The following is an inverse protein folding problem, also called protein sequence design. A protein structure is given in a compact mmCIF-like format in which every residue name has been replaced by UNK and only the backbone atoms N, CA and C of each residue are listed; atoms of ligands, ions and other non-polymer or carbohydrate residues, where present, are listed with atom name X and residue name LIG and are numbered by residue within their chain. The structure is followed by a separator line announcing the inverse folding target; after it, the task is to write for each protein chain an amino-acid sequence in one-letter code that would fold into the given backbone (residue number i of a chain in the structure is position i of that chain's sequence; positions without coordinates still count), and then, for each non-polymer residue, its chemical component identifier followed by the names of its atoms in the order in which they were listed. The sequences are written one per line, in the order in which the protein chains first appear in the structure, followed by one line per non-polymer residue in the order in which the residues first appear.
data_IF_352650864044
#
_entry.id   IF_352650864044
#
_cell.length_a   1.000
_cell.length_b   1.000
_cell.length_c   1.000
_cell.angle_alpha   90.00
_cell.angle_beta   90.00
_cell.angle_gamma   90.00
#
_symmetry.space_group_name_H-M   'P 1'
#
loop_
_entity.id
_entity.type
_entity.pdbx_description
1 polymer ?
#
# COMPACT_ATOMS: atom_id res chain seq x y z
N UNK A 1 -21.37 -33.83 30.90
CA UNK A 1 -22.49 -34.24 29.44
C UNK A 1 -22.63 -35.82 29.94
N UNK A 2 -23.87 -36.50 29.55
CA UNK A 2 -24.38 -37.87 29.92
C UNK A 2 -23.50 -38.75 28.56
N UNK A 3 -23.15 -39.65 28.60
CA UNK A 3 -22.36 -40.45 27.81
C UNK A 3 -23.23 -42.11 27.94
N UNK A 4 -23.40 -42.41 26.72
CA UNK A 4 -23.45 -43.79 26.79
C UNK A 4 -22.48 -44.93 27.16
N UNK A 5 -22.83 -46.21 27.56
CA UNK A 5 -21.85 -47.42 27.48
C UNK A 5 -20.40 -47.53 27.02
N UNK A 6 -20.81 -47.42 25.92
CA UNK A 6 -19.61 -47.82 24.52
C UNK A 6 -18.89 -46.46 24.00
N UNK A 7 -19.47 -45.53 24.50
CA UNK A 7 -18.42 -44.06 24.18
C UNK A 7 -19.11 -44.06 22.41
N UNK A 8 -20.22 -44.67 21.74
CA UNK A 8 -20.17 -44.46 20.75
C UNK A 8 -20.92 -43.24 19.90
N UNK A 9 -21.97 -42.63 21.23
CA UNK A 9 -22.54 -41.40 20.52
C UNK A 9 -21.87 -40.24 20.49
N UNK A 10 -22.07 -39.56 19.13
CA UNK A 10 -21.55 -38.10 18.70
C UNK A 10 -22.75 -37.01 19.33
N UNK A 11 -22.33 -36.39 19.91
CA UNK A 11 -23.47 -34.96 20.43
C UNK A 11 -23.18 -34.17 18.81
N UNK A 12 -24.66 -33.73 18.95
CA UNK A 12 -24.73 -32.90 17.36
C UNK A 12 -24.71 -31.39 18.17
N UNK A 13 -24.74 -31.19 18.90
CA UNK A 13 -24.71 -29.28 19.31
C UNK A 13 -23.46 -29.21 19.64
N UNK A 14 -23.15 -29.95 20.78
CA UNK A 14 -21.92 -29.53 21.11
C UNK A 14 -20.49 -30.86 21.14
N UNK A 15 -19.82 -31.06 20.36
CA UNK A 15 -18.66 -32.09 19.54
C UNK A 15 -18.34 -32.41 20.60
N UNK A 16 -17.68 -33.87 20.51
CA UNK A 16 -17.11 -34.20 21.92
C UNK A 16 -15.82 -33.75 21.60
N UNK A 17 -14.97 -32.93 22.64
CA UNK A 17 -13.70 -32.52 22.71
C UNK A 17 -13.96 -31.12 22.54
N UNK A 18 -15.47 -30.41 21.87
CA UNK A 18 -15.62 -29.07 22.05
C UNK A 18 -15.71 -28.08 22.88
N UNK A 19 -14.99 -27.27 23.46
CA UNK A 19 -15.19 -26.29 24.50
C UNK A 19 -15.88 -25.20 24.50
N UNK A 20 -16.40 -25.06 23.18
CA UNK A 20 -16.13 -23.41 22.59
C UNK A 20 -17.21 -23.86 21.38
N UNK A 21 -18.37 -22.55 21.37
CA UNK A 21 -19.10 -22.28 20.20
C UNK A 21 -17.78 -21.62 19.09
N UNK A 22 -18.32 -21.94 17.57
CA UNK A 22 -17.73 -21.53 16.54
C UNK A 22 -18.01 -19.94 16.01
N UNK A 23 -18.83 -19.31 16.33
CA UNK A 23 -19.51 -18.27 16.21
C UNK A 23 -18.57 -16.76 17.02
N UNK A 24 -18.03 -17.49 18.49
CA UNK A 24 -16.72 -16.18 18.82
C UNK A 24 -15.74 -16.27 18.49
N UNK A 25 -15.26 -17.38 17.52
CA UNK A 25 -14.19 -16.89 16.24
C UNK A 25 -14.05 -15.83 15.34
N UNK A 26 -15.32 -15.66 14.89
CA UNK A 26 -15.33 -14.49 13.89
C UNK A 26 -15.56 -13.39 14.66
N UNK A 27 -16.10 -13.18 15.98
CA UNK A 27 -15.84 -12.09 16.47
C UNK A 27 -14.46 -11.70 17.14
N UNK A 28 -14.04 -12.84 17.08
CA UNK A 28 -12.30 -13.00 17.96
C UNK A 28 -11.73 -11.92 16.44
N UNK A 29 -11.87 -12.56 15.24
CA UNK A 29 -11.50 -12.28 14.09
C UNK A 29 -11.80 -10.63 13.45
N UNK A 30 -13.13 -10.48 13.41
CA UNK A 30 -13.69 -9.20 13.31
C UNK A 30 -12.75 -8.20 14.50
N UNK A 31 -12.87 -8.53 15.53
CA UNK A 31 -11.77 -7.28 16.41
C UNK A 31 -10.69 -7.21 16.45
N UNK A 32 -9.95 -8.36 16.03
CA UNK A 32 -8.56 -8.20 15.60
C UNK A 32 -7.91 -7.40 14.33
N UNK A 33 -9.17 -7.75 13.04
CA UNK A 33 -9.28 -7.18 11.80
C UNK A 33 -9.52 -5.51 11.94
N UNK A 34 -10.05 -4.96 13.16
CA UNK A 34 -10.15 -3.83 13.60
C UNK A 34 -9.11 -3.25 14.41
N UNK A 35 -8.01 -3.53 14.44
CA UNK A 35 -6.92 -3.26 15.40
C UNK A 35 -6.94 -3.63 16.65
N UNK A 36 -7.50 -4.12 17.21
CA UNK A 36 -7.62 -4.67 18.87
C UNK A 36 -6.30 -5.26 19.35
N UNK A 37 -5.27 -5.64 20.32
CA UNK A 37 -4.87 -6.32 20.88
C UNK A 37 -5.04 -7.50 21.11
N UNK A 38 -4.31 -8.77 21.09
CA UNK A 38 -5.02 -9.98 21.74
C UNK A 38 -5.63 -9.79 23.33
N UNK A 39 -5.19 -8.57 23.81
CA UNK A 39 -5.47 -8.56 25.57
C UNK A 39 -6.85 -7.65 25.34
N UNK A 40 -6.96 -6.43 24.76
CA UNK A 40 -7.92 -6.32 24.64
C UNK A 40 -9.37 -6.77 24.24
N UNK A 41 -9.17 -8.23 23.35
CA UNK A 41 -10.06 -8.79 22.88
C UNK A 41 -10.62 -9.56 23.83
N UNK A 42 -9.47 -9.97 24.65
CA UNK A 42 -9.57 -10.98 26.32
C UNK A 42 -10.34 -9.91 26.72
N UNK A 43 -10.22 -8.87 26.99
CA UNK A 43 -10.69 -7.76 28.10
C UNK A 43 -12.00 -7.44 27.40
N UNK A 44 -12.34 -7.49 26.35
CA UNK A 44 -13.75 -7.31 25.84
C UNK A 44 -14.72 -8.24 25.74
N UNK A 45 -13.94 -9.50 25.91
CA UNK A 45 -15.53 -10.86 25.69
C UNK A 45 -15.59 -11.29 27.01
N UNK A 46 -14.65 -10.56 28.03
CA UNK A 46 -14.76 -10.85 29.56
C UNK A 46 -15.87 -9.75 29.83
N UNK A 47 -16.32 -8.50 29.48
CA UNK A 47 -16.85 -7.70 29.74
C UNK A 47 -18.42 -7.89 29.04
N UNK A 48 -18.41 -8.28 27.79
CA UNK A 48 -19.69 -8.21 26.73
C UNK A 48 -20.45 -9.71 27.30
N UNK A 49 -19.58 -11.16 27.35
CA UNK A 49 -20.18 -11.98 27.43
C UNK A 49 -19.75 -13.19 28.58
N UNK A 50 -18.80 -12.54 29.47
CA UNK A 50 -17.92 -12.92 30.77
C UNK A 50 -17.64 -13.93 30.55
N UNK A 51 -17.35 -14.21 29.42
CA UNK A 51 -15.84 -15.32 28.74
C UNK A 51 -14.58 -15.41 28.94
N UNK A 52 -14.40 -16.07 29.59
CA UNK A 52 -12.71 -16.06 30.01
C UNK A 52 -11.90 -16.78 28.82
N UNK A 53 -11.53 -16.15 28.00
CA UNK A 53 -10.78 -16.50 26.82
C UNK A 53 -9.25 -16.29 27.57
N UNK A 54 -8.79 -16.86 26.33
CA UNK A 54 -6.57 -16.87 26.46
C UNK A 54 -6.24 -15.86 25.49
N UNK A 55 -5.52 -15.14 25.25
CA UNK A 55 -4.60 -14.85 24.01
C UNK A 55 -3.90 -15.17 23.45
N UNK A 56 -3.54 -16.66 23.90
CA UNK A 56 -3.06 -17.53 23.50
C UNK A 56 -4.21 -18.54 22.41
N UNK A 57 -5.97 -17.95 22.59
CA UNK A 57 -6.48 -18.87 22.02
C UNK A 57 -7.11 -17.35 20.87
N UNK A 58 -6.92 -16.36 21.05
CA UNK A 58 -7.46 -15.33 20.46
C UNK A 58 -6.00 -15.39 19.22
N UNK A 59 -4.56 -15.71 19.26
CA UNK A 59 -3.81 -15.92 18.53
C UNK A 59 -3.76 -17.13 17.70
N UNK A 60 -4.30 -18.27 18.21
CA UNK A 60 -4.61 -19.56 17.28
C UNK A 60 -5.73 -19.22 16.55
N UNK A 61 -7.02 -18.56 16.90
CA UNK A 61 -8.15 -18.18 16.28
C UNK A 61 -7.66 -17.12 14.90
N UNK A 62 -6.57 -16.38 14.77
CA UNK A 62 -5.97 -15.42 13.94
C UNK A 62 -5.19 -15.85 13.25
N UNK A 63 -4.72 -17.04 13.85
CA UNK A 63 -3.81 -18.35 12.93
C UNK A 63 -4.36 -18.74 11.53
N UNK A 64 -5.45 -19.07 11.67
CA UNK A 64 -6.70 -19.70 11.27
C UNK A 64 -7.22 -18.90 9.45
N UNK A 65 -6.62 -18.29 9.68
CA UNK A 65 -7.17 -17.25 8.54
C UNK A 65 -5.77 -17.29 7.57
N UNK A 66 -4.48 -17.26 8.06
CA UNK A 66 -3.34 -17.29 7.07
C UNK A 66 -3.47 -18.26 5.94
N UNK A 67 -4.21 -19.58 5.54
CA UNK A 67 -4.37 -19.86 4.81
C UNK A 67 -4.98 -19.55 3.83
N UNK A 68 -6.02 -18.38 4.08
CA UNK A 68 -6.74 -17.67 3.47
C UNK A 68 -6.23 -16.65 3.01
N UNK A 69 -5.05 -16.10 3.62
CA UNK A 69 -4.24 -14.72 3.27
C UNK A 69 -3.01 -15.47 2.25
N UNK A 70 -2.60 -16.20 2.26
CA UNK A 70 -1.99 -17.18 1.02
C UNK A 70 -2.59 -17.15 -0.08
N UNK A 71 -3.78 -17.85 0.19
CA UNK A 71 -4.83 -18.10 -1.05
C UNK A 71 -4.66 -16.38 -1.87
N UNK A 72 -5.32 -15.42 -1.18
CA UNK A 72 -5.51 -14.39 -1.45
C UNK A 72 -4.27 -13.54 -2.25
N UNK A 73 -3.38 -13.80 -1.43
CA UNK A 73 -2.04 -13.37 -2.30
C UNK A 73 -1.48 -13.97 -3.45
N UNK A 74 -1.88 -15.64 -3.76
CA UNK A 74 -1.60 -16.13 -4.89
C UNK A 74 -2.74 -15.97 -5.90
N UNK A 75 -4.17 -15.64 -5.52
CA UNK A 75 -5.27 -14.94 -6.19
C UNK A 75 -4.50 -15.09 -7.89
N UNK A 76 -5.49 -15.53 -9.19
CA UNK A 76 -5.26 -14.89 -9.99
C UNK A 76 -5.60 -13.82 -10.55
N UNK A 77 -5.23 -13.11 -10.93
CA UNK A 77 -5.55 -11.47 -11.73
C UNK A 77 -5.98 -11.87 -12.99
N UNK A 78 -6.45 -10.38 -13.02
CA UNK A 78 -7.02 -10.00 -14.83
C UNK A 78 -6.02 -9.65 -15.76
N UNK A 79 -5.84 -9.88 -16.54
CA UNK A 79 -4.98 -10.10 -17.84
C UNK A 79 -4.49 -8.27 -17.81
N UNK A 80 -5.42 -7.75 -17.57
CA UNK A 80 -4.93 -5.79 -18.19
C UNK A 80 -5.57 -4.90 -16.97
N UNK A 81 -4.82 -4.42 -16.35
CA UNK A 81 -5.02 -3.14 -15.70
C UNK A 81 -4.37 -1.61 -15.95
N UNK A 82 -5.91 -0.98 -16.58
CA UNK A 82 -5.59 0.29 -16.62
C UNK A 82 -4.15 1.24 -16.27
N UNK A 83 -3.98 0.86 -14.62
CA UNK A 83 -3.58 2.20 -14.07
C UNK A 83 -3.49 1.16 -12.68
N UNK A 84 -1.87 0.91 -12.86
CA UNK A 84 -1.77 0.44 -10.95
C UNK A 84 -0.35 1.48 -10.40
N UNK A 85 -0.86 1.39 -8.65
CA UNK A 85 0.27 2.41 -8.12
C UNK A 85 1.00 1.68 -7.55
N UNK A 86 1.87 1.62 -7.39
CA UNK A 86 3.09 0.78 -6.47
C UNK A 86 3.95 1.85 -5.55
N UNK A 87 3.31 1.55 -4.44
CA UNK A 87 4.07 2.44 -3.56
C UNK A 87 4.34 1.36 -2.92
N UNK A 88 5.42 2.11 -1.16
CA UNK A 88 6.51 1.42 -0.30
C UNK A 88 5.96 2.40 0.68
N UNK A 89 5.71 1.61 1.78
CA UNK A 89 5.39 2.62 3.19
C UNK A 89 6.46 1.63 4.45
N UNK A 90 7.05 2.18 4.56
CA UNK A 90 8.24 2.16 6.65
C UNK A 90 7.09 2.19 7.60
N UNK A 91 6.91 0.60 7.73
CA UNK A 91 6.59 -0.07 9.12
C UNK A 91 7.57 -0.35 10.73
N UNK A 92 6.98 0.50 11.44
CA UNK A 92 8.21 0.02 12.47
C UNK A 92 7.17 -1.36 13.21
N UNK A 93 8.41 -1.97 13.60
CA UNK A 93 7.67 -3.61 13.42
C UNK A 93 8.42 -3.98 14.91
N UNK A 94 8.38 -4.09 16.28
CA UNK A 94 9.27 -4.37 17.18
C UNK A 94 9.48 -6.22 17.25
N UNK A 95 10.49 -6.32 16.55
CA UNK A 95 11.15 -7.95 16.94
C UNK A 95 12.29 -7.99 18.06
N UNK A 96 12.15 -8.93 18.87
CA UNK A 96 13.81 -9.48 19.35
C UNK A 96 13.69 -7.85 20.26
N UNK A 97 12.68 -7.25 21.08
CA UNK A 97 13.01 -6.10 22.15
C UNK A 97 13.09 -4.79 21.22
N UNK A 98 13.49 -5.18 20.10
CA UNK A 98 14.27 -3.95 19.02
C UNK A 98 13.38 -3.66 18.21
N UNK A 99 13.11 -1.96 18.18
CA UNK A 99 12.34 -1.37 16.83
C UNK A 99 13.42 -1.82 15.52
N UNK A 100 12.78 -2.74 14.87
CA UNK A 100 13.10 -2.63 13.49
C UNK A 100 12.15 -1.44 12.08
N UNK A 101 12.63 -1.03 11.57
CA UNK A 101 11.83 -0.78 9.86
C UNK A 101 11.86 -1.85 8.90
N UNK A 102 10.78 -2.02 8.62
CA UNK A 102 10.52 -3.16 7.12
C UNK A 102 9.84 -2.50 6.41
N UNK A 103 10.14 -2.28 5.30
CA UNK A 103 9.23 -2.13 4.13
C UNK A 103 8.62 -2.67 3.57
N UNK A 104 6.88 -2.37 3.60
CA UNK A 104 5.91 -3.31 3.26
C UNK A 104 5.18 -2.09 1.61
N UNK A 105 5.81 -3.38 0.74
CA UNK A 105 5.34 -2.91 -0.84
C UNK A 105 3.95 -2.76 -1.01
N UNK A 106 3.17 -2.38 -1.84
CA UNK A 106 1.97 -1.74 -2.05
C UNK A 106 1.27 -2.27 -3.52
N UNK A 107 1.06 -3.33 -4.15
CA UNK A 107 0.59 -2.62 -5.39
C UNK A 107 -1.16 -2.58 -5.15
N UNK A 108 -1.94 -1.81 -5.71
CA UNK A 108 -3.03 -1.27 -5.97
C UNK A 108 -3.26 -1.12 -7.80
N UNK A 109 -4.42 -1.94 -7.52
CA UNK A 109 -4.66 -1.72 -9.40
C UNK A 109 -5.87 -1.08 -9.90
N UNK A 110 -6.28 -0.38 -10.70
CA UNK A 110 -7.88 0.22 -11.14
C UNK A 110 -8.13 -1.16 -12.12
N UNK A 111 -9.01 -1.72 -12.53
CA UNK A 111 -9.53 -2.41 -13.16
C UNK A 111 -10.31 -1.72 -14.33
N UNK A 112 -11.03 -2.55 -15.41
CA UNK A 112 -11.44 -2.25 -16.38
C UNK A 112 -12.69 -1.23 -16.02
N UNK A 113 -13.45 -1.59 -14.73
CA UNK A 113 -14.81 -1.55 -14.26
C UNK A 113 -14.46 -0.20 -13.38
N UNK A 114 -13.14 0.27 -13.29
CA UNK A 114 -12.54 1.38 -12.75
C UNK A 114 -13.01 1.04 -10.95
N UNK A 115 -13.11 -0.20 -10.53
CA UNK A 115 -12.87 -0.65 -9.31
C UNK A 115 -11.19 -0.61 -9.04
N UNK A 116 -10.89 -0.44 -7.85
CA UNK A 116 -9.59 -0.29 -7.05
C UNK A 116 -9.72 -1.69 -6.25
N UNK A 117 -8.55 -2.23 -6.87
CA UNK A 117 -8.04 -3.41 -6.24
C UNK A 117 -7.26 -3.47 -5.95
N UNK A 118 -6.76 -3.96 -4.54
CA UNK A 118 -5.59 -4.50 -4.10
C UNK A 118 -4.91 -5.80 -4.38
N UNK A 119 -3.82 -5.57 -5.16
CA UNK A 119 -3.30 -6.94 -5.77
C UNK A 119 -2.22 -7.55 -5.01
N UNK A 120 -1.42 -6.90 -4.06
CA UNK A 120 -1.10 -7.76 -3.12
C UNK A 120 -0.12 -6.58 -2.10
N UNK A 121 0.58 -7.45 -1.16
CA UNK A 121 1.58 -6.98 -0.44
C UNK A 121 2.39 -7.81 0.35
N UNK A 122 3.54 -6.84 -0.12
CA UNK A 122 4.76 -7.86 0.53
C UNK A 122 5.83 -6.75 1.58
N UNK A 123 6.05 -7.48 2.36
CA UNK A 123 7.11 -7.33 3.35
C UNK A 123 8.79 -7.46 2.56
N UNK A 124 9.58 -6.51 2.90
CA UNK A 124 10.94 -6.70 3.37
C UNK A 124 11.81 -5.86 4.36
N UNK A 125 13.40 -6.55 4.07
CA UNK A 125 14.25 -5.22 5.23
C UNK A 125 14.31 -3.78 4.65
N UNK A 126 14.40 -3.69 3.97
CA UNK A 126 14.91 -2.51 2.50
C UNK A 126 13.77 -2.23 1.42
N UNK A 127 14.10 -1.01 0.84
CA UNK A 127 13.35 -0.83 -0.15
C UNK A 127 14.25 -1.07 -1.30
N UNK A 128 14.11 -0.98 -2.75
CA UNK A 128 14.63 -1.60 -3.09
C UNK A 128 14.22 -1.79 -4.76
N UNK A 129 15.17 -1.38 -5.44
CA UNK A 129 14.47 -2.09 -7.16
C UNK A 129 14.24 -3.52 -7.89
N UNK A 130 15.53 -4.13 -6.98
CA UNK A 130 15.10 -5.44 -7.37
C UNK A 130 14.20 -6.50 -6.62
N UNK A 131 13.56 -5.60 -5.36
CA UNK A 131 12.62 -6.61 -4.96
C UNK A 131 10.99 -6.47 -5.21
N UNK A 132 11.29 -4.98 -6.09
CA UNK A 132 9.94 -4.12 -6.97
C UNK A 132 10.12 -5.06 -8.53
N UNK A 133 11.23 -5.50 -9.05
CA UNK A 133 11.63 -6.77 -10.18
C UNK A 133 10.91 -7.94 -9.68
N UNK A 134 11.29 -8.30 -8.67
CA UNK A 134 10.43 -10.02 -7.88
C UNK A 134 8.87 -9.80 -7.41
N UNK A 135 8.30 -8.33 -7.22
CA UNK A 135 6.62 -8.01 -7.60
C UNK A 135 6.55 -8.10 -8.60
N UNK A 136 7.00 -7.57 -9.03
CA UNK A 136 6.50 -7.67 -10.64
C UNK A 136 6.22 -8.91 -11.24
N UNK A 137 7.40 -9.77 -11.54
CA UNK A 137 7.62 -11.05 -12.04
C UNK A 137 6.71 -11.86 -11.36
N UNK A 138 5.95 -11.59 -9.76
CA UNK A 138 4.94 -12.23 -9.36
C UNK A 138 4.32 -12.20 -9.82
N UNK A 139 3.18 -10.41 -9.98
CA UNK A 139 2.18 -10.57 -10.74
C UNK A 139 1.76 -10.81 -12.04
N UNK A 140 3.18 -10.74 -12.72
CA UNK A 140 2.42 -11.28 -13.79
C UNK A 140 2.77 -13.10 -14.00
N UNK A 141 3.45 -13.88 -13.00
CA UNK A 141 3.03 -15.32 -13.02
C UNK A 141 1.35 -15.52 -12.73
N UNK A 142 1.30 -14.37 -11.80
CA UNK A 142 -0.70 -14.51 -11.34
C UNK A 142 -1.50 -14.17 -12.34
N UNK A 143 -1.02 -13.55 -13.85
CA UNK A 143 -1.80 -13.57 -14.96
C UNK A 143 -1.76 -12.27 -15.22
N UNK A 144 -1.04 -11.13 -14.30
CA UNK A 144 -0.92 -9.58 -14.94
C UNK A 144 -0.16 -9.69 -15.95
N UNK A 145 -0.78 -9.49 -17.47
CA UNK A 145 0.06 -9.62 -18.82
C UNK A 145 0.65 -7.96 -19.05
N UNK A 146 -0.63 -6.96 -19.14
CA UNK A 146 -0.23 -5.65 -19.19
C UNK A 146 -0.60 -4.86 -18.35
N UNK A 147 -0.20 -3.64 -18.13
CA UNK A 147 -0.28 -2.48 -17.29
C UNK A 147 0.11 -1.13 -18.02
N UNK A 148 -1.14 -0.48 -18.34
CA UNK A 148 -1.38 0.89 -19.08
C UNK A 148 -0.21 2.07 -18.46
N UNK A 149 -0.75 1.95 -17.01
CA UNK A 149 0.39 3.08 -16.39
C UNK A 149 0.43 2.70 -15.35
N UNK A 150 2.03 2.78 -15.04
CA UNK A 150 1.61 2.58 -13.73
C UNK A 150 2.31 3.66 -13.10
N UNK A 151 1.68 4.20 -12.02
CA UNK A 151 2.00 5.36 -11.11
C UNK A 151 3.11 4.78 -9.49
N UNK A 152 3.96 5.53 -9.63
CA UNK A 152 5.19 5.06 -8.86
C UNK A 152 6.11 6.05 -8.32
N UNK A 153 6.83 5.92 -7.06
CA UNK A 153 7.30 6.71 -6.55
C UNK A 153 8.89 7.31 -7.16
N UNK A 154 9.54 8.40 -6.69
CA UNK A 154 11.43 8.81 -7.99
C UNK A 154 11.92 7.93 -7.13
N UNK A 155 11.41 6.54 -6.79
CA UNK A 155 12.89 5.48 -6.44
C UNK A 155 13.40 5.11 -7.85
N UNK A 156 14.75 5.56 -7.25
CA UNK A 156 16.10 4.99 -8.50
C UNK A 156 15.71 3.93 -9.01
N UNK A 157 15.38 3.47 -10.04
CA UNK A 157 15.60 2.43 -11.24
C UNK A 157 14.83 1.97 -11.53
N UNK A 158 13.60 1.72 -10.37
CA UNK A 158 12.17 1.44 -10.59
C UNK A 158 11.51 1.71 -11.81
N UNK A 159 11.26 2.46 -12.65
CA UNK A 159 10.85 2.43 -13.74
C UNK A 159 11.39 1.69 -14.87
N UNK A 160 12.98 1.20 -15.16
CA UNK A 160 13.61 0.68 -15.57
C UNK A 160 13.47 -0.99 -14.96
N UNK A 161 13.04 -1.41 -13.70
CA UNK A 161 12.30 -2.63 -13.50
C UNK A 161 11.00 -2.80 -14.03
N UNK A 162 10.25 -1.84 -14.09
CA UNK A 162 9.02 -2.13 -14.86
C UNK A 162 9.50 -2.39 -16.27
N UNK A 163 9.76 -1.36 -16.87
CA UNK A 163 10.24 -1.66 -17.77
C UNK A 163 10.81 -3.49 -19.21
N UNK A 164 11.34 -3.76 -17.79
CA UNK A 164 11.88 -5.30 -17.97
C UNK A 164 10.90 -6.23 -17.99
N UNK A 165 10.00 -6.00 -17.01
CA UNK A 165 8.67 -6.75 -16.83
C UNK A 165 7.63 -7.05 -17.61
N UNK A 166 7.03 -5.14 -18.01
CA UNK A 166 5.81 -4.80 -18.65
C UNK A 166 6.63 -3.37 -19.85
N UNK A 167 7.13 -3.92 -20.93
CA UNK A 167 7.83 -2.93 -21.71
C UNK A 167 7.01 -2.11 -22.09
N UNK A 168 5.83 -2.17 -22.83
CA UNK A 168 4.59 -1.25 -23.16
C UNK A 168 4.23 -0.21 -22.15
N UNK A 169 4.25 -0.28 -20.86
CA UNK A 169 3.76 0.42 -19.62
C UNK A 169 4.49 2.06 -19.59
N UNK A 170 3.65 2.53 -19.68
CA UNK A 170 3.86 3.99 -19.44
C UNK A 170 4.18 4.35 -17.90
N UNK A 171 5.15 4.61 -16.77
CA UNK A 171 5.49 5.28 -15.90
C UNK A 171 4.74 6.38 -15.64
N UNK A 172 4.21 6.79 -14.90
CA UNK A 172 3.81 8.28 -14.15
C UNK A 172 4.75 8.03 -12.74
N UNK A 173 5.66 8.96 -12.89
CA UNK A 173 5.90 10.07 -11.50
C UNK A 173 5.02 10.36 -10.64
N UNK A 174 4.82 10.18 -9.18
CA UNK A 174 3.83 11.02 -8.67
C UNK A 174 4.88 12.27 -8.39
N UNK A 175 3.64 13.16 -8.79
CA UNK A 175 4.12 15.02 -8.87
C UNK A 175 4.01 14.97 -7.30
N UNK A 176 2.94 13.87 -6.44
CA UNK A 176 2.66 14.97 -4.91
C UNK A 176 3.92 14.58 -4.18
N UNK A 177 4.58 13.53 -4.80
CA UNK A 177 6.32 12.61 -4.12
C UNK A 177 6.61 14.18 -4.65
N UNK A 178 7.19 14.54 -5.99
CA UNK A 178 7.94 14.94 -6.59
C UNK A 178 7.77 16.75 -5.55
N UNK A 179 6.92 17.28 -5.62
CA UNK A 179 6.33 18.36 -4.94
C UNK A 179 7.19 18.19 -3.42
N UNK A 180 6.69 16.90 -2.70
CA UNK A 180 7.24 17.25 -1.42
C UNK A 180 8.81 17.16 -0.96
N UNK A 181 8.74 16.17 -2.22
CA UNK A 181 10.83 15.93 -2.23
C UNK A 181 11.38 17.37 -2.31
N UNK A 182 10.51 18.52 -3.73
CA UNK A 182 11.54 19.88 -3.62
C UNK A 182 11.14 20.39 -2.65
N UNK A 183 10.41 20.75 -1.87
CA UNK A 183 9.69 22.07 -1.02
C UNK A 183 10.69 21.46 0.94
N UNK A 184 11.39 20.13 0.78
CA UNK A 184 11.90 20.13 1.45
C UNK A 184 13.73 20.79 1.43
N UNK A 185 13.55 21.47 0.47
CA UNK A 185 15.08 22.08 0.46
C UNK A 185 14.22 23.77 0.59
N UNK A 186 13.16 23.92 0.67
CA UNK A 186 12.52 25.67 0.70
C UNK A 186 12.34 26.17 2.13
N UNK A 187 12.49 27.52 2.00
CA UNK A 187 12.92 28.08 3.49
C UNK A 187 10.94 28.25 3.82
N UNK A 188 10.72 28.27 4.83
CA UNK A 188 9.13 28.86 5.27
C UNK A 188 8.69 30.06 4.41
N UNK A 189 9.72 31.27 4.13
CA UNK A 189 9.32 32.44 3.75
C UNK A 189 8.59 32.43 2.51
N UNK A 190 9.15 31.54 1.63
CA UNK A 190 9.33 31.28 -0.11
C UNK A 190 8.47 30.03 -0.04
N UNK A 191 8.01 29.17 1.03
CA UNK A 191 7.13 27.76 0.54
C UNK A 191 5.94 28.25 -0.13
N UNK A 192 4.78 29.25 0.06
CA UNK A 192 3.82 29.79 -0.47
C UNK A 192 3.99 29.84 -2.31
N UNK A 193 5.37 30.05 -2.45
CA UNK A 193 5.60 31.01 -3.72
C UNK A 193 5.97 30.03 -4.47
N UNK A 194 6.64 29.08 -3.89
CA UNK A 194 7.27 27.94 -4.30
C UNK A 194 6.20 26.68 -4.93
N UNK A 195 5.59 26.80 -3.94
CA UNK A 195 4.89 25.61 -4.20
C UNK A 195 3.70 26.08 -5.16
N UNK A 196 3.05 27.26 -5.54
CA UNK A 196 1.84 27.67 -6.27
C UNK A 196 2.95 27.71 -7.71
N UNK A 197 4.46 27.96 -8.08
CA UNK A 197 5.16 28.02 -9.56
C UNK A 197 5.33 26.40 -9.76
N UNK A 198 5.35 25.58 -8.88
CA UNK A 198 5.59 24.04 -8.97
C UNK A 198 4.23 23.65 -9.16
N UNK A 199 3.10 24.09 -9.14
CA UNK A 199 1.72 23.68 -9.19
C UNK A 199 1.60 24.15 -10.74
N UNK A 200 2.06 25.46 -11.24
CA UNK A 200 1.52 25.48 -12.95
C UNK A 200 2.13 24.40 -13.35
N UNK A 201 3.44 24.04 -13.06
CA UNK A 201 3.88 23.03 -14.49
C UNK A 201 3.01 21.91 -14.46
N UNK A 202 2.70 21.19 -13.59
CA UNK A 202 1.60 20.13 -14.19
C UNK A 202 0.18 20.33 -13.92
N UNK A 203 -0.05 21.60 -13.89
CA UNK A 203 -1.31 22.47 -13.74
C UNK A 203 -1.90 22.50 -15.95
N UNK A 204 -0.46 23.13 -16.05
CA UNK A 204 -0.43 23.15 -17.59
C UNK A 204 -1.16 22.75 -18.70
N UNK A 205 -2.10 22.94 -19.95
CA UNK A 205 -2.89 22.20 -20.29
C UNK A 205 -1.95 21.75 -21.60
N UNK A 206 -0.63 21.94 -21.63
CA UNK A 206 0.22 20.90 -22.63
C UNK A 206 1.96 20.96 -21.79
N UNK A 207 2.26 19.88 -22.40
CA UNK A 207 3.93 20.04 -22.12
C UNK A 207 4.52 20.82 -22.35
N UNK A 208 4.43 21.48 -23.69
CA UNK A 208 5.14 22.71 -23.48
C UNK A 208 4.59 23.95 -23.07
N UNK A 209 4.04 24.43 -22.47
CA UNK A 209 3.21 25.08 -21.15
C UNK A 209 4.29 24.45 -20.09
N UNK A 210 4.22 23.55 -19.55
CA UNK A 210 4.75 23.01 -18.59
C UNK A 210 6.84 23.01 -18.64
N UNK A 211 6.64 22.85 -19.65
CA UNK A 211 8.26 22.93 -19.73
C UNK A 211 9.02 24.31 -19.93
N UNK A 212 7.83 25.03 -20.41
CA UNK A 212 7.46 26.91 -20.18
C UNK A 212 8.22 27.10 -18.72
N UNK A 213 6.93 26.86 -17.94
CA UNK A 213 6.60 26.86 -16.48
C UNK A 213 7.74 26.31 -16.10
N UNK A 214 8.50 25.39 -16.19
CA UNK A 214 9.54 24.48 -15.49
C UNK A 214 10.79 25.88 -15.48
N UNK A 215 11.02 26.02 -17.05
CA UNK A 215 12.21 27.41 -17.21
C UNK A 215 12.22 28.22 -16.74
N UNK A 216 10.87 28.77 -16.75
CA UNK A 216 11.02 29.86 -16.00
C UNK A 216 10.99 29.84 -13.78
N UNK A 217 10.40 28.61 -13.93
CA UNK A 217 11.18 28.29 -12.11
C UNK A 217 12.54 28.16 -12.03
N UNK A 218 13.11 27.68 -13.26
CA UNK A 218 14.43 27.61 -12.78
C UNK A 218 15.33 28.81 -12.58
N UNK A 219 14.66 29.76 -13.80
CA UNK A 219 15.54 31.14 -13.78
C UNK A 219 14.96 31.96 -12.45
N UNK A 220 13.70 31.64 -11.81
CA UNK A 220 13.76 32.66 -10.66
C UNK A 220 14.12 31.88 -9.34
N UNK A 221 14.68 30.39 -8.97
CA UNK A 221 14.87 29.90 -8.04
C UNK A 221 15.92 29.27 -7.76
N UNK A 222 17.12 29.45 -9.24
CA UNK A 222 17.88 27.96 -9.49
C UNK A 222 18.96 28.95 -8.30
N UNK A 223 19.01 30.18 -8.15
CA UNK A 223 20.04 30.95 -7.65
C UNK A 223 20.03 30.44 -5.61
N UNK A 224 19.06 29.96 -5.57
CA UNK A 224 19.10 30.13 -4.09
C UNK A 224 18.21 28.08 -3.87
N UNK A 225 17.19 27.44 -4.68
CA UNK A 225 17.15 26.07 -4.61
C UNK A 225 17.79 25.29 -6.12
N UNK A 226 18.79 25.51 -6.13
CA UNK A 226 19.35 24.53 -7.83
C UNK A 226 18.85 23.31 -8.25
N UNK A 227 18.70 22.40 -6.73
CA UNK A 227 18.71 21.02 -6.88
C UNK A 227 17.18 20.96 -7.42
N UNK A 228 15.88 22.07 -7.15
CA UNK A 228 14.44 21.44 -7.67
C UNK A 228 14.60 21.97 -9.02
N UNK A 229 14.81 22.68 -9.80
CA UNK A 229 14.32 22.14 -10.88
C UNK A 229 15.32 21.19 -12.23
N UNK A 230 16.51 20.90 -11.72
CA UNK A 230 17.55 19.24 -11.91
C UNK A 230 16.63 18.54 -11.35
N UNK A 231 16.27 18.39 -10.35
CA UNK A 231 15.35 16.79 -10.22
C UNK A 231 13.80 16.87 -11.28
N UNK A 232 13.48 17.65 -11.65
CA UNK A 232 12.28 17.81 -12.83
C UNK A 232 12.68 17.39 -13.63
N UNK A 233 13.87 18.05 -14.34
CA UNK A 233 14.38 18.09 -15.35
C UNK A 233 14.97 16.46 -15.71
N UNK A 234 15.78 16.01 -14.46
CA UNK A 234 16.64 14.69 -14.65
C UNK A 234 14.88 13.83 -14.64
N UNK A 235 14.18 13.94 -14.38
CA UNK A 235 12.79 13.41 -13.88
C UNK A 235 11.37 13.47 -15.18
N UNK A 236 11.84 14.19 -16.29
CA UNK A 236 10.98 15.10 -17.00
C UNK A 236 9.98 13.90 -17.28
N UNK A 237 10.90 12.97 -18.03
CA UNK A 237 10.41 12.13 -19.53
C UNK A 237 8.71 11.13 -18.66
N UNK A 238 9.14 10.63 -17.26
CA UNK A 238 8.33 9.83 -16.48
C UNK A 238 7.35 10.99 -15.65
N UNK A 239 7.74 12.34 -15.69
CA UNK A 239 6.69 13.58 -15.14
C UNK A 239 5.80 13.59 -16.29
N UNK A 240 5.61 13.68 -17.37
CA UNK A 240 4.89 14.58 -18.64
C UNK A 240 3.79 13.35 -19.08
N UNK A 241 4.01 11.83 -18.87
CA UNK A 241 2.66 11.30 -18.85
C UNK A 241 1.68 11.30 -19.07
N UNK A 242 1.51 12.44 -17.99
CA UNK A 242 0.07 13.18 -17.21
C UNK A 242 -0.67 13.23 -18.80
N UNK A 243 -0.03 14.10 -19.67
CA UNK A 243 -0.01 15.26 -21.18
C UNK A 243 -0.80 14.67 -22.00
N UNK A 244 -0.34 13.06 -22.05
CA UNK A 244 -0.81 12.31 -23.16
C UNK A 244 -2.67 11.67 -22.91
N UNK A 245 -2.84 12.04 -21.45
CA UNK A 245 -4.14 11.92 -21.26
C UNK A 245 -5.19 12.74 -20.82
N UNK A 246 -6.65 12.56 -21.19
CA UNK A 246 -7.13 13.72 -20.82
C UNK A 246 -7.56 14.02 -19.36
N UNK A 247 -8.18 15.57 -19.03
CA UNK A 247 -7.74 16.12 -17.43
C UNK A 247 -8.66 14.93 -16.49
N UNK A 248 -9.45 14.66 -16.86
CA UNK A 248 -10.26 12.88 -15.97
C UNK A 248 -9.14 12.14 -15.28
N UNK A 249 -8.33 11.74 -16.36
CA UNK A 249 -7.38 10.66 -16.09
C UNK A 249 -5.91 11.38 -15.18
N UNK A 250 -5.91 12.48 -15.64
CA UNK A 250 -4.84 13.32 -15.27
C UNK A 250 -4.39 13.53 -13.78
N UNK A 251 -5.23 13.68 -13.11
CA UNK A 251 -5.86 13.89 -11.57
C UNK A 251 -5.96 12.47 -10.94
N UNK A 252 -5.96 11.47 -11.73
CA UNK A 252 -5.98 9.87 -11.05
C UNK A 252 -4.44 9.13 -11.13
N UNK A 253 -3.55 10.16 -12.01
CA UNK A 253 -2.62 9.48 -12.13
C UNK A 253 -0.94 9.94 -11.64
N UNK A 254 -1.52 11.20 -11.41
CA UNK A 254 -0.52 12.40 -10.76
C UNK A 254 -0.65 12.35 -9.15
N UNK A 255 -1.74 11.72 -8.59
CA UNK A 255 -2.28 12.46 -7.46
C UNK A 255 -1.92 10.77 -6.92
N UNK A 256 -1.56 10.67 -5.40
CA UNK A 256 -1.57 9.57 -4.42
C UNK A 256 -2.50 9.03 -3.42
N UNK A 257 -3.86 10.22 -4.18
CA UNK A 257 -5.01 9.60 -3.25
C UNK A 257 -5.63 8.16 -3.36
N UNK A 258 -5.34 7.91 -4.58
CA UNK A 258 -5.87 5.91 -4.39
C UNK A 258 -5.06 5.51 -3.01
N UNK A 259 -3.97 5.52 -3.40
CA UNK A 259 -3.06 4.56 -2.24
C UNK A 259 -2.92 5.26 -0.96
N UNK A 260 -3.20 6.72 -0.92
CA UNK A 260 -2.75 7.03 0.21
C UNK A 260 -3.93 6.59 1.32
N UNK A 261 -4.97 6.49 0.85
CA UNK A 261 -6.22 6.05 1.84
C UNK A 261 -5.91 4.51 2.09
N UNK A 262 -5.09 3.99 1.22
CA UNK A 262 -5.22 2.55 1.71
C UNK A 262 -3.59 2.34 3.35
N UNK A 263 -2.69 3.51 2.65
CA UNK A 263 -1.47 3.38 3.45
C UNK A 263 -2.13 4.26 4.82
N UNK A 264 -3.03 4.54 4.87
CA UNK A 264 -3.74 5.71 6.29
C UNK A 264 -4.44 4.48 6.92
N UNK A 265 -5.18 3.91 6.55
CA UNK A 265 -5.75 2.47 7.15
C UNK A 265 -4.68 1.57 7.73
N UNK A 266 -3.89 1.17 6.70
CA UNK A 266 -1.83 -0.27 7.22
C UNK A 266 -1.65 0.73 8.22
N UNK A 267 -1.34 1.93 8.06
CA UNK A 267 -0.86 2.63 9.57
C UNK A 267 -1.14 2.84 10.75
N UNK A 268 -2.76 3.22 10.72
CA UNK A 268 -3.78 2.83 11.51
C UNK A 268 -3.40 1.66 12.60
N UNK A 269 -3.73 0.46 11.76
CA UNK A 269 -4.07 -0.64 12.26
C UNK A 269 -2.79 -1.07 12.63
N UNK A 270 -1.59 -0.82 12.17
CA UNK A 270 -0.06 -1.25 12.98
C UNK A 270 0.19 -0.25 14.12
N UNK A 271 -0.20 1.13 14.25
CA UNK A 271 0.20 1.95 15.52
C UNK A 271 -0.35 1.35 16.61
N UNK A 272 -1.47 0.67 16.78
CA UNK A 272 -2.00 0.06 18.01
C UNK A 272 -1.01 -1.26 18.34
N UNK A 273 -0.14 -1.83 17.48
CA UNK A 273 -0.09 -2.96 17.99
C UNK A 273 1.34 -2.65 17.20
N UNK A 274 2.52 -1.97 18.67
CA UNK A 274 4.09 -1.73 19.20
C UNK A 274 4.54 -2.88 18.63
N UNK A 275 4.12 -4.37 19.12
CA UNK A 275 4.93 -5.57 18.71
C UNK A 275 4.51 -6.60 18.16
N UNK A 276 4.74 -6.97 16.87
CA UNK A 276 4.78 -8.17 15.83
C UNK A 276 5.71 -9.74 16.76
N UNK A 277 5.22 -10.49 17.47
CA UNK A 277 6.12 -11.51 17.66
C UNK A 277 7.41 -12.28 16.34
#
# INVERSE_FOLDING_TARGET
APRDRNSSFEPQFVRKGQSRLTQMDDQILALYAKGLSTRDIVDAFKEMYDADISAGLVSKVTERVIEQVHEWQNRPLDPLYPIVYLDCIVLKIRANQRVINKSLYLALGINMEGHKELLGLWLAETEGAKFWLSVLTELKNRGLEDILIACVDGLKGFPDAIAVEYPQTKVQLCIVHMVRNSLRYVSWKDYKAVTAELKQIYQSATEREAQQALAAFGERWDSQYPQIARSWQSNWDNLITLFDYPPAIRKVIYTTNAIESLNSVLRKATKQRKLFP
#
